data_IF_477972224824
#
_entry.id   IF_477972224824
#
_cell.length_a   1.000
_cell.length_b   1.000
_cell.length_c   1.000
_cell.angle_alpha   90.00
_cell.angle_beta   90.00
_cell.angle_gamma   90.00
#
_symmetry.space_group_name_H-M   'P 1'
#
loop_
_entity.id
_entity.type
_entity.pdbx_description
1 polymer ?
#
# COMPACT_ATOMS: atom_id res chain seq x y z
N UNK A 1 10.11 24.33 13.88
CA UNK A 1 8.59 23.64 13.40
C UNK A 1 9.17 22.39 11.87
N UNK A 2 8.87 21.41 12.68
CA UNK A 2 8.94 20.34 11.80
C UNK A 2 7.70 20.19 10.52
N UNK A 3 8.06 20.28 9.23
CA UNK A 3 7.21 20.70 8.53
C UNK A 3 6.45 18.62 8.57
N UNK A 4 4.85 19.31 8.92
CA UNK A 4 3.96 17.89 9.18
C UNK A 4 3.89 17.43 7.44
N UNK A 5 4.36 16.41 7.58
CA UNK A 5 3.96 15.76 6.06
C UNK A 5 2.76 15.37 5.84
N UNK A 6 1.62 16.26 5.28
CA UNK A 6 0.33 16.04 5.30
C UNK A 6 -0.05 14.63 4.29
N UNK A 7 -0.50 14.10 5.45
CA UNK A 7 -0.92 12.51 5.21
C UNK A 7 -1.88 12.52 3.96
N UNK A 8 -2.78 13.50 4.07
CA UNK A 8 -3.73 13.90 3.26
C UNK A 8 -2.92 13.57 1.92
N UNK A 9 -2.28 14.65 1.66
CA UNK A 9 -1.41 14.88 0.14
C UNK A 9 -0.53 13.38 -0.27
N UNK A 10 -0.15 12.88 0.72
CA UNK A 10 0.48 11.66 0.08
C UNK A 10 -0.96 10.08 0.10
N UNK A 11 -1.83 10.49 1.02
CA UNK A 11 -3.01 9.69 0.04
C UNK A 11 -3.33 9.62 -1.14
N UNK A 12 -3.45 11.17 -1.70
CA UNK A 12 -3.74 11.57 -3.00
C UNK A 12 -2.76 10.88 -3.82
N UNK A 13 -1.55 11.12 -3.80
CA UNK A 13 -0.45 10.74 -4.53
C UNK A 13 -0.44 9.65 -4.84
N UNK A 14 -0.35 8.91 -3.98
CA UNK A 14 -0.68 7.31 -3.67
C UNK A 14 -1.40 6.63 -4.43
N UNK A 15 -2.90 7.54 -4.75
CA UNK A 15 -4.03 7.12 -5.41
C UNK A 15 -4.28 7.21 -6.47
N UNK A 16 -2.91 8.61 -7.14
CA UNK A 16 -2.88 9.00 -8.48
C UNK A 16 -1.77 7.74 -8.70
N UNK A 17 -0.92 7.76 -8.08
CA UNK A 17 0.17 6.87 -8.91
C UNK A 17 -0.28 5.14 -9.18
N UNK A 18 -1.21 4.92 -8.08
CA UNK A 18 -1.97 3.22 -8.95
C UNK A 18 -3.35 3.64 -9.33
N UNK A 19 -3.74 4.66 -9.69
CA UNK A 19 -5.02 4.88 -10.70
C UNK A 19 -4.17 4.63 -11.84
N UNK A 20 -3.17 5.05 -11.96
CA UNK A 20 -2.27 5.64 -13.12
C UNK A 20 -1.05 4.43 -13.71
N UNK A 21 -0.98 3.20 -12.45
CA UNK A 21 -0.30 2.19 -13.05
C UNK A 21 -0.62 1.14 -14.27
N UNK A 22 0.00 0.26 -15.21
CA UNK A 22 0.24 -0.85 -15.71
C UNK A 22 -1.25 -1.67 -15.29
N UNK A 23 -1.82 -2.27 -16.22
CA UNK A 23 -2.77 -3.12 -15.90
C UNK A 23 -2.12 -4.61 -14.87
N UNK A 24 -0.79 -4.78 -15.45
CA UNK A 24 -0.29 -5.85 -14.75
C UNK A 24 -0.26 -5.47 -12.88
N UNK A 25 0.03 -4.23 -12.20
CA UNK A 25 0.14 -3.99 -11.23
C UNK A 25 -1.21 -3.42 -10.84
N UNK A 26 -2.37 -3.47 -11.02
CA UNK A 26 -3.72 -3.17 -11.23
C UNK A 26 -4.19 -4.97 -10.65
N UNK A 27 -4.15 -5.35 -11.94
CA UNK A 27 -4.39 -6.50 -11.78
C UNK A 27 -3.70 -8.14 -10.50
N UNK A 28 -2.46 -7.29 -10.37
CA UNK A 28 -1.67 -7.87 -8.95
C UNK A 28 -1.82 -7.66 -8.01
N UNK A 29 -2.89 -6.18 -7.56
CA UNK A 29 -3.29 -6.07 -6.47
C UNK A 29 -4.51 -6.60 -6.25
N UNK A 30 -5.22 -7.15 -7.51
CA UNK A 30 -6.65 -6.59 -8.08
C UNK A 30 -7.77 -5.62 -7.19
N UNK A 31 -7.39 -4.65 -7.68
CA UNK A 31 -7.73 -3.40 -7.51
C UNK A 31 -8.58 -3.03 -8.78
N UNK A 32 -9.66 -2.36 -8.70
CA UNK A 32 -10.55 -0.94 -9.26
C UNK A 32 -10.51 0.03 -8.35
N UNK A 33 -10.01 1.54 -8.27
CA UNK A 33 -9.57 2.35 -7.41
C UNK A 33 -10.96 3.22 -7.74
N UNK A 34 -12.19 3.24 -6.85
CA UNK A 34 -13.36 4.13 -6.70
C UNK A 34 -12.48 5.45 -6.23
N UNK A 35 -12.68 5.98 -7.68
CA UNK A 35 -11.98 7.63 -6.97
C UNK A 35 -13.34 8.61 -6.36
N UNK A 36 -14.40 8.38 -6.36
CA UNK A 36 -15.51 8.61 -5.63
C UNK A 36 -15.38 8.59 -4.06
N UNK A 37 -15.56 7.10 -3.84
CA UNK A 37 -15.49 6.46 -2.83
C UNK A 37 -14.25 6.98 -1.85
N UNK A 38 -13.13 6.96 -2.85
CA UNK A 38 -11.36 7.86 -2.03
C UNK A 38 -11.77 9.11 -1.46
N UNK A 39 -12.33 10.08 -2.46
CA UNK A 39 -12.54 10.98 -2.31
C UNK A 39 -13.49 11.83 -1.05
N UNK A 40 -14.74 11.09 -0.85
CA UNK A 40 -15.70 11.44 -0.02
C UNK A 40 -14.66 10.53 1.60
N UNK A 41 -14.05 9.37 1.17
CA UNK A 41 -13.42 9.37 2.95
C UNK A 41 -11.82 10.29 2.68
N UNK A 42 -11.60 10.69 2.13
CA UNK A 42 -10.46 11.89 2.35
C UNK A 42 -11.32 13.30 2.84
N UNK A 43 -12.32 13.57 2.33
CA UNK A 43 -13.52 14.99 2.77
C UNK A 43 -13.66 14.78 4.54
N UNK A 44 -13.85 13.13 4.71
CA UNK A 44 -14.61 13.06 5.72
C UNK A 44 -13.74 12.81 7.17
N UNK A 45 -11.62 12.94 6.70
CA UNK A 45 -10.62 12.85 7.53
C UNK A 45 -10.28 11.10 7.30
N UNK A 46 -10.94 10.27 7.00
CA UNK A 46 -10.87 9.00 7.13
C UNK A 46 -9.50 8.30 6.66
N UNK A 47 -8.88 9.16 6.66
CA UNK A 47 -7.33 8.78 5.73
C UNK A 47 -6.92 7.09 6.07
N UNK A 48 -7.00 6.60 7.14
CA UNK A 48 -6.86 5.56 6.98
C UNK A 48 -7.75 4.57 6.37
N UNK A 49 -8.86 4.78 6.28
CA UNK A 49 -9.77 3.67 5.22
C UNK A 49 -9.65 4.33 3.77
N UNK A 50 -9.03 5.65 3.76
CA UNK A 50 -8.99 6.08 1.93
C UNK A 50 -7.99 4.96 1.68
N UNK A 51 -6.85 4.74 2.49
CA UNK A 51 -6.02 3.91 2.14
C UNK A 51 -5.67 2.64 2.42
N UNK A 52 -6.63 2.05 2.86
CA UNK A 52 -7.34 0.65 2.52
C UNK A 52 -7.93 0.26 1.87
N UNK A 53 -8.72 1.54 0.83
CA UNK A 53 -9.21 1.10 -0.35
C UNK A 53 -8.41 1.27 -1.88
N UNK A 54 -7.26 1.36 -1.79
CA UNK A 54 -5.55 1.15 -2.19
C UNK A 54 -5.68 0.21 -2.01
N UNK A 55 -5.38 -0.41 -1.09
CA UNK A 55 -5.12 -2.08 -0.77
C UNK A 55 -6.00 -2.65 -1.23
N UNK A 56 -6.07 -3.66 -2.59
CA UNK A 56 -6.70 -4.45 -2.71
C UNK A 56 -6.82 -5.88 -2.28
N UNK A 57 -8.18 -6.50 -2.33
CA UNK A 57 -7.89 -7.93 -1.78
C UNK A 57 -6.88 -8.85 -1.71
N UNK A 58 -5.60 -8.92 -2.66
CA UNK A 58 -4.31 -9.61 -2.67
C UNK A 58 -3.55 -9.35 -1.68
N UNK A 59 -3.48 -8.00 -0.64
CA UNK A 59 -2.60 -7.01 0.28
C UNK A 59 -3.12 -7.59 1.64
N UNK A 60 -2.61 -8.25 2.37
CA UNK A 60 -2.13 -8.55 4.12
C UNK A 60 -1.94 -7.31 4.71
N UNK A 61 -2.68 -6.75 6.00
CA UNK A 61 -1.90 -5.84 6.52
C UNK A 61 -1.90 -6.12 8.07
N UNK A 62 -1.06 -5.30 8.47
CA UNK A 62 -1.04 -5.37 10.14
C UNK A 62 -0.63 -4.27 10.21
N UNK A 63 -1.39 -3.24 11.21
CA UNK A 63 -1.28 -2.35 11.87
C UNK A 63 -0.70 -2.39 13.26
N UNK A 64 0.01 -1.42 14.00
CA UNK A 64 0.40 -1.79 15.15
C UNK A 64 1.67 -0.45 15.51
N UNK A 65 1.66 -0.36 17.04
CA UNK A 65 2.39 0.81 17.45
C UNK A 65 3.41 0.32 18.02
N UNK A 66 5.02 0.98 18.20
CA UNK A 66 6.41 0.62 18.71
C UNK A 66 5.76 1.22 20.89
N UNK A 67 6.69 0.97 21.50
CA UNK A 67 6.95 1.46 22.35
C UNK A 67 7.17 2.99 22.89
N UNK A 68 7.69 3.47 21.97
CA UNK A 68 7.55 4.96 21.62
C UNK A 68 6.88 5.54 21.71
N UNK A 69 5.62 4.77 20.42
CA UNK A 69 4.46 5.54 19.98
C UNK A 69 4.05 5.61 18.85
N UNK A 70 5.32 5.50 18.06
CA UNK A 70 5.54 5.35 16.62
C UNK A 70 4.56 4.62 15.80
N UNK A 71 3.88 4.72 14.26
CA UNK A 71 3.04 3.79 13.97
C UNK A 71 4.00 2.73 13.17
N UNK A 72 3.19 1.97 13.11
CA UNK A 72 4.57 0.63 12.04
C UNK A 72 2.81 -0.07 11.27
N UNK A 73 3.61 0.42 9.88
CA UNK A 73 2.37 -0.73 9.08
C UNK A 73 3.48 -1.55 8.16
N UNK A 74 2.56 -3.04 8.32
CA UNK A 74 3.30 -3.78 7.74
C UNK A 74 2.38 -4.26 6.36
N UNK A 75 3.00 -4.76 5.42
CA UNK A 75 2.16 -5.10 4.18
C UNK A 75 2.79 -6.29 4.12
N UNK A 76 1.99 -7.20 3.43
CA UNK A 76 1.75 -8.73 2.99
C UNK A 76 1.33 -8.80 1.56
N UNK A 77 1.82 -9.02 0.75
CA UNK A 77 1.26 -9.06 -0.87
C UNK A 77 1.43 -10.55 -1.12
N UNK A 78 0.22 -11.04 -1.94
CA UNK A 78 0.18 -12.52 -2.36
C UNK A 78 1.13 -12.41 -3.70
N UNK A 79 2.18 -13.66 -3.23
CA UNK A 79 3.41 -13.95 -3.89
C UNK A 79 4.28 -13.14 -3.73
N UNK A 80 4.23 -12.18 -2.91
CA UNK A 80 5.85 -11.78 -2.41
C UNK A 80 6.46 -13.21 -1.60
N UNK A 81 8.12 -12.63 -1.25
CA UNK A 81 8.36 -13.81 -0.66
C UNK A 81 8.77 -12.97 0.77
N UNK A 82 8.54 -12.02 1.04
CA UNK A 82 9.00 -10.66 2.46
C UNK A 82 7.87 -9.93 2.31
N UNK A 83 7.56 -9.38 3.62
CA UNK A 83 6.83 -8.05 4.26
C UNK A 83 7.54 -7.36 4.32
N UNK A 84 6.72 -5.95 3.52
CA UNK A 84 7.21 -5.11 3.88
C UNK A 84 6.83 -3.88 5.13
N UNK A 85 7.52 -3.35 5.62
CA UNK A 85 7.73 -2.83 6.73
C UNK A 85 8.20 -1.24 6.92
N UNK A 86 7.14 -0.82 7.15
CA UNK A 86 7.01 0.89 7.26
C UNK A 86 6.93 1.70 8.55
N UNK A 87 7.98 3.00 9.70
CA UNK A 87 7.91 3.00 10.56
C UNK A 87 7.47 4.45 10.15
N UNK A 88 6.37 5.43 11.29
CA UNK A 88 6.07 6.48 10.85
C UNK A 88 5.92 7.46 12.53
N UNK A 89 5.65 8.64 11.93
CA UNK A 89 5.03 9.54 13.05
C UNK A 89 3.16 9.49 13.16
N UNK A 90 2.69 8.64 12.22
CA UNK A 90 1.78 8.61 12.18
C UNK A 90 0.92 7.30 11.19
N UNK A 91 0.04 6.55 11.22
CA UNK A 91 -0.49 5.94 10.32
C UNK A 91 -0.85 5.60 9.20
N UNK A 92 -1.20 6.81 8.88
CA UNK A 92 -1.53 6.78 7.13
C UNK A 92 0.14 6.94 6.41
N UNK A 93 0.95 7.51 7.15
CA UNK A 93 2.19 7.78 6.68
C UNK A 93 2.90 6.38 6.55
N UNK A 94 3.01 5.34 7.97
CA UNK A 94 3.79 4.29 7.59
C UNK A 94 2.84 3.17 6.69
N UNK A 95 1.35 3.37 6.56
CA UNK A 95 0.69 2.76 5.35
C UNK A 95 1.34 2.71 3.82
N UNK A 96 1.63 4.36 3.94
CA UNK A 96 2.01 5.12 2.62
C UNK A 96 3.32 4.16 2.24
N UNK A 97 4.47 4.71 3.35
CA UNK A 97 5.09 3.88 3.00
C UNK A 97 5.86 2.64 2.94
N UNK A 98 4.91 1.29 3.49
CA UNK A 98 4.50 0.72 3.23
C UNK A 98 4.25 -0.31 1.83
N UNK A 99 3.89 0.60 1.52
CA UNK A 99 3.21 0.50 -0.09
C UNK A 99 3.95 0.50 -1.18
N UNK A 100 4.19 2.32 -1.07
CA UNK A 100 5.27 2.55 -1.78
C UNK A 100 6.74 1.42 -1.59
N UNK A 101 7.21 0.79 -0.87
CA UNK A 101 8.33 0.18 -0.57
C UNK A 101 7.72 -1.39 -1.35
N UNK A 102 6.92 -1.87 -0.89
CA UNK A 102 6.47 -2.98 -1.75
C UNK A 102 6.35 -2.75 -3.34
N UNK A 103 5.57 -1.87 -3.65
CA UNK A 103 5.43 -1.06 -5.39
C UNK A 103 7.13 -0.99 -5.76
N UNK A 104 8.22 -0.35 -5.30
CA UNK A 104 9.96 -0.31 -5.60
C UNK A 104 10.03 -1.80 -5.62
N UNK A 105 9.96 -2.74 -4.24
CA UNK A 105 10.24 -3.91 -4.89
C UNK A 105 10.19 -5.12 -5.41
N UNK A 106 8.88 -4.93 -6.38
CA UNK A 106 8.10 -5.73 -7.15
C UNK A 106 7.96 -5.08 -8.31
N UNK A 107 7.96 -4.10 -8.46
CA UNK A 107 8.44 -3.39 -9.95
C UNK A 107 9.07 -2.17 -10.01
N UNK A 108 10.36 -2.32 -9.72
CA UNK A 108 11.87 -1.24 -9.42
C UNK A 108 12.37 -2.48 -10.90
N UNK A 109 12.51 -3.88 -10.62
CA UNK A 109 13.44 -4.77 -11.66
C UNK A 109 12.93 -4.74 -13.22
N UNK A 110 13.59 -4.96 -13.75
CA UNK A 110 13.28 -4.82 -15.54
C UNK A 110 12.62 -6.30 -15.85
N UNK A 111 13.61 -7.12 -15.17
CA UNK A 111 14.10 -8.21 -15.35
C UNK A 111 13.20 -9.44 -14.48
N UNK A 112 12.43 -8.95 -13.46
CA UNK A 112 11.20 -9.77 -12.58
C UNK A 112 9.56 -10.16 -13.53
N UNK A 113 10.26 -11.23 -13.97
CA UNK A 113 9.00 -11.80 -14.38
C UNK A 113 8.06 -11.94 -13.32
N UNK A 114 6.62 -10.94 -13.15
CA UNK A 114 5.88 -11.03 -12.46
C UNK A 114 4.76 -12.02 -11.73
N UNK A 115 5.36 -13.88 -12.81
CA UNK A 115 4.03 -14.56 -12.73
C UNK A 115 4.62 -16.03 -12.80
N UNK A 116 6.23 -16.63 -12.60
CA UNK A 116 6.63 -17.87 -13.16
C UNK A 116 6.40 -18.43 -11.78
N UNK A 117 6.16 -18.40 -10.65
CA UNK A 117 5.91 -19.24 -9.25
C UNK A 117 4.87 -19.95 -8.98
N UNK A 118 3.37 -20.09 -10.40
CA UNK A 118 2.50 -20.91 -9.73
C UNK A 118 2.83 -22.62 -9.51
N UNK A 119 3.59 -22.81 -8.79
CA UNK A 119 3.51 -24.55 -8.47
C UNK A 119 2.60 -24.62 -7.35
N UNK A 120 1.17 -24.85 -8.06
CA UNK A 120 -0.03 -25.31 -6.78
C UNK A 120 0.66 -26.76 -6.21
N UNK A 121 1.28 -26.73 -5.22
CA UNK A 121 1.10 -28.00 -4.73
C UNK A 121 0.11 -29.02 -4.08
N UNK A 122 -0.54 -29.87 -5.02
CA UNK A 122 -1.68 -30.34 -4.71
C UNK A 122 -1.39 -31.02 -3.45
N UNK A 123 -1.78 -31.20 -2.00
CA UNK A 123 -1.22 -32.38 -1.51
C UNK A 123 -3.18 -32.93 -1.17
#
# INVERSE_FOLDING_TARGET
MAQVEDGTHLAKSLFMVVAQAPAVVRDYLDICPDSLQFQELVELGALESAILRIYGPNVGFMMSRNAEGEAIATIACLGAEEDEIAFASSLPIAMISAMCQMFRKHFSEPDASPLTSRRVRTH
#
